data_IF_786072876612
#
_entry.id   IF_786072876612
#
_cell.length_a   1.000
_cell.length_b   1.000
_cell.length_c   1.000
_cell.angle_alpha   90.00
_cell.angle_beta   90.00
_cell.angle_gamma   90.00
#
_symmetry.space_group_name_H-M   'P 1'
#
loop_
_entity.id
_entity.type
_entity.pdbx_description
1 polymer ?
#
# COMPACT_ATOMS: atom_id res chain seq x y z
N UNK A 1 11.67 -10.66 -16.67
CA UNK A 1 12.29 -11.87 -16.88
C UNK A 1 13.99 -11.52 -16.39
N UNK A 2 14.62 -9.96 -17.14
CA UNK A 2 16.19 -9.40 -17.00
C UNK A 2 16.37 -9.20 -15.83
N UNK A 3 15.50 -8.99 -14.45
CA UNK A 3 15.56 -8.14 -13.51
C UNK A 3 16.01 -9.25 -12.07
N UNK A 4 15.20 -10.82 -12.40
CA UNK A 4 15.77 -11.97 -11.64
C UNK A 4 17.06 -11.91 -11.09
N UNK A 5 17.76 -12.17 -12.59
CA UNK A 5 19.69 -12.35 -12.01
C UNK A 5 20.17 -10.95 -11.60
N UNK A 6 19.68 -10.13 -11.92
CA UNK A 6 19.72 -8.79 -10.84
C UNK A 6 19.89 -8.58 -9.36
N UNK A 7 18.75 -9.20 -8.82
CA UNK A 7 18.01 -9.29 -8.12
C UNK A 7 18.13 -10.20 -6.79
N UNK A 8 18.10 -11.71 -7.82
CA UNK A 8 18.60 -12.78 -6.62
C UNK A 8 19.82 -13.51 -7.60
N UNK A 9 20.54 -12.53 -7.55
CA UNK A 9 22.07 -13.40 -8.33
C UNK A 9 22.52 -14.34 -8.09
N UNK A 10 22.38 -14.56 -6.69
CA UNK A 10 22.97 -16.23 -6.05
C UNK A 10 21.65 -17.30 -6.65
N UNK A 11 20.54 -17.04 -6.52
CA UNK A 11 19.82 -18.13 -6.58
C UNK A 11 19.21 -18.20 -8.08
N UNK A 12 19.28 -17.22 -9.29
CA UNK A 12 19.69 -17.32 -10.43
C UNK A 12 20.66 -18.29 -10.36
N UNK A 13 21.67 -18.23 -10.57
CA UNK A 13 22.77 -19.60 -11.27
C UNK A 13 22.85 -20.68 -10.26
N UNK A 14 22.16 -20.55 -9.49
CA UNK A 14 21.72 -22.04 -8.99
C UNK A 14 20.51 -22.56 -9.22
N UNK A 15 19.47 -21.87 -9.69
CA UNK A 15 18.62 -22.39 -10.50
C UNK A 15 19.03 -22.64 -11.88
N UNK A 16 19.77 -22.08 -12.46
CA UNK A 16 20.55 -22.62 -13.98
C UNK A 16 21.17 -23.87 -13.59
N UNK A 17 21.69 -24.29 -12.64
CA UNK A 17 22.66 -25.44 -12.15
C UNK A 17 21.78 -26.43 -12.04
N UNK A 18 20.09 -26.62 -11.58
CA UNK A 18 19.61 -27.44 -11.17
C UNK A 18 18.90 -27.83 -12.05
N UNK A 19 18.29 -29.06 -12.81
CA UNK A 19 17.24 -29.61 -13.45
C UNK A 19 15.83 -29.50 -12.93
N UNK A 20 15.03 -28.34 -14.21
CA UNK A 20 13.72 -28.00 -13.68
C UNK A 20 12.92 -28.63 -13.49
N UNK A 21 12.93 -30.16 -13.11
CA UNK A 21 12.23 -31.44 -12.55
C UNK A 21 12.59 -31.57 -10.90
N UNK A 22 13.46 -30.45 -10.58
CA UNK A 22 14.40 -30.77 -9.11
C UNK A 22 13.34 -29.46 -8.09
N UNK A 23 11.87 -29.35 -8.64
CA UNK A 23 10.66 -28.15 -8.31
C UNK A 23 11.19 -27.89 -6.74
N UNK A 24 11.91 -26.84 -6.32
CA UNK A 24 12.10 -26.27 -4.46
C UNK A 24 11.21 -25.13 -4.63
N UNK A 25 10.50 -25.66 -3.25
CA UNK A 25 9.33 -24.44 -2.91
C UNK A 25 10.52 -23.26 -2.84
N UNK A 26 9.81 -22.54 -3.23
CA UNK A 26 10.76 -21.22 -3.16
C UNK A 26 10.90 -20.01 -1.58
N UNK A 27 11.65 -20.60 -1.07
CA UNK A 27 11.30 -19.70 0.69
C UNK A 27 12.56 -18.71 0.37
N UNK A 28 11.74 -17.64 0.57
CA UNK A 28 12.84 -16.29 0.12
C UNK A 28 12.09 -15.41 1.40
N UNK A 29 13.65 -15.32 2.50
CA UNK A 29 13.05 -14.43 3.73
C UNK A 29 12.71 -12.94 2.98
N UNK A 30 12.19 -12.18 4.35
CA UNK A 30 12.17 -11.40 4.07
C UNK A 30 13.17 -10.13 3.58
N UNK A 31 14.49 -10.55 4.47
CA UNK A 31 15.85 -9.69 4.78
C UNK A 31 16.27 -9.84 3.08
N UNK A 32 16.00 -11.02 2.63
CA UNK A 32 16.92 -11.29 1.14
C UNK A 32 16.03 -10.59 0.04
N UNK A 33 14.48 -10.69 0.68
CA UNK A 33 13.45 -9.96 -0.78
C UNK A 33 13.84 -8.49 -0.03
N UNK A 34 14.11 -7.49 0.90
CA UNK A 34 14.45 -6.40 0.60
C UNK A 34 15.66 -6.09 0.34
N UNK A 35 16.42 -7.01 0.27
CA UNK A 35 18.04 -6.41 0.06
C UNK A 35 18.00 -6.71 -1.56
N UNK A 36 17.34 -7.72 -2.08
CA UNK A 36 16.65 -7.91 -3.67
C UNK A 36 16.53 -6.43 -4.03
N UNK A 37 15.33 -5.99 -3.50
CA UNK A 37 14.75 -4.38 -4.20
C UNK A 37 15.77 -3.58 -4.15
N UNK A 38 16.50 -3.49 -2.74
CA UNK A 38 17.57 -2.10 -3.11
C UNK A 38 18.54 -2.26 -3.48
N UNK A 39 18.52 -3.82 -3.50
CA UNK A 39 20.14 -3.64 -5.11
C UNK A 39 19.21 -3.17 -6.46
N UNK A 40 17.73 -3.72 -7.10
CA UNK A 40 17.59 -2.85 -8.31
C UNK A 40 17.25 -1.47 -7.97
N UNK A 41 17.06 -1.02 -7.13
CA UNK A 41 16.70 0.29 -6.51
C UNK A 41 17.68 0.91 -6.71
N UNK A 42 19.13 0.68 -6.59
CA UNK A 42 20.49 1.20 -6.47
C UNK A 42 20.67 1.35 -7.90
N UNK A 43 20.61 0.36 -8.45
CA UNK A 43 20.71 0.17 -10.14
C UNK A 43 20.16 0.97 -10.67
N UNK A 44 18.70 1.33 -10.46
CA UNK A 44 18.22 1.96 -11.32
C UNK A 44 18.90 3.21 -11.69
N UNK A 45 19.33 3.71 -10.86
CA UNK A 45 20.18 5.00 -10.56
C UNK A 45 21.45 5.05 -11.78
N UNK A 46 21.80 4.07 -12.14
CA UNK A 46 23.36 4.37 -13.30
C UNK A 46 21.91 4.76 -14.67
N UNK A 47 23.47 5.27 -15.31
CA UNK A 47 22.73 5.10 -16.55
C UNK A 47 23.04 4.32 -17.84
N UNK A 48 21.90 4.26 -18.04
CA UNK A 48 21.20 3.20 -19.03
C UNK A 48 19.86 2.03 -18.21
N UNK A 49 19.78 2.32 -17.61
CA UNK A 49 19.03 1.09 -16.33
C UNK A 49 17.23 1.81 -17.10
N UNK A 50 16.96 0.61 -18.11
CA UNK A 50 15.88 0.96 -18.93
C UNK A 50 14.52 1.16 -18.40
N UNK A 51 14.22 0.51 -16.70
CA UNK A 51 13.26 0.66 -16.24
C UNK A 51 13.09 1.45 -15.14
N UNK A 52 11.57 1.59 -15.02
CA UNK A 52 11.12 2.78 -13.90
C UNK A 52 9.83 1.56 -13.25
N UNK A 53 10.42 1.95 -11.81
CA UNK A 53 9.51 0.84 -10.66
C UNK A 53 7.97 1.65 -9.71
N UNK A 54 6.81 1.17 -10.46
CA UNK A 54 5.23 1.64 -9.80
C UNK A 54 5.30 0.28 -8.75
N UNK A 55 5.39 0.66 -7.38
CA UNK A 55 4.39 -0.26 -6.29
C UNK A 55 3.21 0.22 -5.64
N UNK A 56 2.54 -0.65 -6.01
CA UNK A 56 1.06 -0.59 -5.26
C UNK A 56 0.90 -1.49 -3.95
N UNK A 57 0.68 -0.56 -2.71
CA UNK A 57 0.14 -1.76 -1.87
C UNK A 57 -1.25 -1.22 -0.94
N UNK A 58 -1.82 -2.52 -1.01
CA UNK A 58 -3.18 -2.51 -0.04
C UNK A 58 -3.03 -3.22 0.93
N UNK A 59 -3.31 -1.76 1.81
CA UNK A 59 -3.40 -2.20 3.73
C UNK A 59 -1.91 -2.74 4.04
N UNK A 60 -1.11 -0.96 4.14
CA UNK A 60 0.64 -1.07 4.70
C UNK A 60 0.17 -1.06 5.90
N UNK A 61 -0.81 -0.86 6.47
CA UNK A 61 -1.44 -1.28 8.37
C UNK A 61 -1.87 -2.06 8.38
N UNK A 62 -1.77 -3.38 8.02
CA UNK A 62 -2.03 -4.59 8.19
C UNK A 62 -0.44 -5.14 8.63
N UNK A 63 1.04 -5.06 7.81
CA UNK A 63 1.92 -5.25 8.14
C UNK A 63 2.09 -5.17 10.11
N UNK A 64 2.38 -6.60 10.77
CA UNK A 64 2.45 -6.99 11.82
C UNK A 64 4.09 -6.52 12.49
N UNK A 65 3.99 -4.96 13.19
CA UNK A 65 4.98 -4.82 13.70
C UNK A 65 5.90 -6.10 14.85
N UNK A 66 7.10 -5.75 14.53
CA UNK A 66 8.13 -6.88 15.40
C UNK A 66 9.08 -5.85 15.82
N UNK A 67 9.58 -6.18 17.09
CA UNK A 67 10.74 -5.78 18.02
C UNK A 67 11.80 -5.39 17.02
N UNK A 68 11.83 -5.65 15.73
CA UNK A 68 12.95 -5.32 14.87
C UNK A 68 12.83 -4.68 14.20
N UNK A 69 11.28 -4.39 13.37
CA UNK A 69 11.04 -3.37 12.27
C UNK A 69 9.60 -2.93 12.67
N UNK A 70 9.50 -1.62 12.54
CA UNK A 70 8.01 -1.02 13.07
C UNK A 70 7.60 -0.57 11.57
N UNK A 71 6.26 -0.07 12.19
CA UNK A 71 5.25 0.95 10.99
C UNK A 71 6.22 2.26 10.87
N UNK A 72 7.08 2.73 11.53
CA UNK A 72 8.41 3.70 11.36
C UNK A 72 9.32 3.54 10.63
N UNK A 73 9.38 2.04 10.79
CA UNK A 73 11.27 1.68 10.34
C UNK A 73 10.76 1.42 8.52
N UNK A 74 9.61 1.62 8.21
CA UNK A 74 8.67 0.21 7.13
C UNK A 74 8.46 2.35 6.46
N UNK A 75 8.07 3.12 7.13
CA UNK A 75 7.76 4.05 6.52
C UNK A 75 8.60 5.10 5.94
N UNK A 76 10.05 5.19 6.74
CA UNK A 76 11.20 5.59 6.40
C UNK A 76 12.01 4.68 5.30
N UNK A 77 11.78 3.35 5.06
CA UNK A 77 12.79 2.92 4.19
C UNK A 77 11.83 2.94 3.10
N UNK A 78 10.83 3.13 2.77
CA UNK A 78 9.71 3.34 1.75
C UNK A 78 10.04 4.72 1.34
N UNK A 79 10.09 5.77 2.14
CA UNK A 79 10.56 7.35 2.18
C UNK A 79 11.81 6.96 0.75
N UNK A 80 12.74 6.72 1.74
CA UNK A 80 14.54 6.63 1.16
C UNK A 80 14.24 5.87 -0.05
N UNK A 81 13.08 4.71 -0.30
CA UNK A 81 13.35 4.36 -1.25
C UNK A 81 12.89 5.12 -2.91
N UNK A 82 11.39 5.59 -2.67
CA UNK A 82 10.73 6.68 -3.59
C UNK A 82 11.70 7.81 -3.93
N UNK A 83 12.79 8.51 -2.63
CA UNK A 83 13.18 9.59 -2.40
C UNK A 83 14.96 9.53 -3.64
N UNK A 84 15.06 8.25 -3.52
CA UNK A 84 16.09 7.50 -4.56
C UNK A 84 16.66 8.40 -6.01
N UNK A 85 17.69 8.76 -6.03
CA UNK A 85 18.12 9.77 -7.11
C UNK A 85 17.75 9.06 -8.21
N UNK A 86 16.69 10.19 -9.06
CA UNK A 86 16.42 9.78 -10.60
C UNK A 86 15.30 8.99 -11.02
N UNK A 87 14.31 9.16 -9.69
CA UNK A 87 12.87 9.28 -10.18
C UNK A 87 12.53 7.98 -10.52
N UNK A 88 12.98 6.80 -10.33
CA UNK A 88 12.42 5.69 -11.03
C UNK A 88 11.36 4.85 -10.26
N UNK A 89 11.67 5.36 -9.18
CA UNK A 89 10.92 4.09 -7.82
C UNK A 89 9.95 5.31 -7.75
N UNK A 90 8.70 4.59 -7.74
CA UNK A 90 7.50 5.62 -6.99
C UNK A 90 6.72 4.32 -6.23
N UNK A 91 5.91 4.87 -5.05
CA UNK A 91 4.55 4.13 -4.34
C UNK A 91 3.73 4.88 -4.35
N UNK A 92 3.10 3.72 -4.33
CA UNK A 92 1.22 4.41 -3.98
C UNK A 92 0.46 3.18 -3.01
N UNK A 93 0.90 3.10 -1.82
CA UNK A 93 0.64 2.78 -0.79
C UNK A 93 -1.01 2.81 -0.06
N UNK A 94 -1.86 2.26 0.57
CA UNK A 94 -2.93 2.51 0.57
C UNK A 94 -2.86 2.04 2.20
N UNK A 95 -3.62 2.87 3.49
CA UNK A 95 -3.18 2.88 5.02
C UNK A 95 -4.44 3.42 5.71
N UNK A 96 -4.35 2.80 6.91
CA UNK A 96 -5.52 3.74 7.79
C UNK A 96 -4.81 4.57 7.92
N UNK A 97 -5.23 5.72 8.82
CA UNK A 97 -4.85 7.09 9.42
C UNK A 97 -3.58 6.53 10.44
N UNK A 98 -2.41 5.67 10.82
CA UNK A 98 -1.89 5.86 11.82
C UNK A 98 -1.16 6.93 12.15
N UNK A 99 -0.18 7.75 13.30
CA UNK A 99 0.26 8.83 13.38
C UNK A 99 1.74 8.23 12.45
N UNK A 100 2.18 7.15 12.29
CA UNK A 100 3.52 7.06 11.77
C UNK A 100 3.38 7.08 10.57
N UNK A 101 2.42 7.24 10.00
CA UNK A 101 2.65 7.60 8.47
C UNK A 101 1.88 8.73 8.15
N UNK A 102 0.87 9.28 9.18
CA UNK A 102 1.05 10.82 8.95
C UNK A 102 1.80 11.81 9.32
N UNK A 103 3.16 11.58 10.21
CA UNK A 103 4.42 12.46 10.63
C UNK A 103 5.27 12.21 9.47
N UNK A 104 5.43 10.80 9.03
CA UNK A 104 7.08 10.89 7.95
C UNK A 104 6.13 10.92 6.41
N UNK A 105 4.81 10.95 5.98
CA UNK A 105 4.23 11.57 4.77
C UNK A 105 3.89 12.79 4.92
N UNK A 106 4.05 13.79 3.52
CA UNK A 106 3.59 14.87 3.38
C UNK A 106 2.34 14.85 3.22
N UNK A 107 1.15 16.34 3.86
CA UNK A 107 0.22 16.08 3.74
C UNK A 107 0.20 16.11 1.59
N UNK A 108 0.43 16.44 0.99
CA UNK A 108 0.72 16.69 -0.63
C UNK A 108 0.59 15.91 -1.11
N UNK A 109 1.29 14.48 -0.57
CA UNK A 109 1.27 13.27 -1.13
C UNK A 109 0.63 12.14 -0.70
N UNK A 110 -0.46 12.71 0.31
CA UNK A 110 -2.32 11.78 1.10
C UNK A 110 -3.40 12.14 0.22
N UNK A 111 -3.71 11.14 -0.06
CA UNK A 111 -5.19 11.53 -0.57
C UNK A 111 -6.09 10.60 0.08
N UNK A 112 -7.15 11.72 0.69
CA UNK A 112 -7.78 10.73 1.92
C UNK A 112 -8.90 10.68 0.82
N UNK A 113 -9.51 8.70 0.37
CA UNK A 113 -10.54 8.44 -0.41
C UNK A 113 -11.66 9.39 0.34
N UNK A 114 -11.90 9.15 1.68
CA UNK A 114 -13.36 9.42 2.26
C UNK A 114 -13.94 10.90 1.78
N UNK A 115 -12.40 11.75 1.73
CA UNK A 115 -12.77 12.98 1.66
C UNK A 115 -13.67 13.21 -0.17
N UNK A 116 -12.84 12.20 -0.62
CA UNK A 116 -13.43 12.52 -2.11
C UNK A 116 -14.64 11.80 -2.46
N UNK A 117 -14.84 10.98 -1.68
CA UNK A 117 -16.50 10.07 -1.97
C UNK A 117 -17.42 10.70 -1.11
N UNK A 118 -16.98 11.82 -0.33
CA UNK A 118 -17.97 12.40 0.70
C UNK A 118 -19.23 13.11 -0.27
N UNK A 119 -19.96 13.38 -0.90
CA UNK A 119 -20.65 14.00 -1.80
C UNK A 119 -22.04 12.47 -1.70
N UNK A 120 -21.08 11.54 -2.38
CA UNK A 120 -21.58 9.75 -2.90
C UNK A 120 -21.93 9.35 -1.25
N UNK A 121 -21.32 9.28 -0.59
CA UNK A 121 -21.77 8.80 0.82
C UNK A 121 -22.86 9.52 0.86
N UNK A 122 -22.61 11.02 1.41
CA UNK A 122 -24.22 11.53 1.48
C UNK A 122 -25.24 10.93 0.91
N UNK A 123 -25.39 11.27 -0.48
CA UNK A 123 -26.29 11.10 -1.30
C UNK A 123 -26.64 9.42 -1.60
N UNK A 124 -26.20 8.57 -1.06
CA UNK A 124 -26.46 7.30 -0.96
C UNK A 124 -27.16 7.27 0.34
N UNK A 125 -26.61 7.40 1.62
CA UNK A 125 -27.46 7.67 2.81
C UNK A 125 -28.89 8.61 2.44
N UNK A 126 -28.47 9.43 2.16
CA UNK A 126 -29.71 10.18 1.66
C UNK A 126 -30.91 9.32 0.84
N UNK A 127 -30.56 8.51 -0.11
CA UNK A 127 -31.29 7.64 -1.13
C UNK A 127 -32.03 6.66 -0.22
N UNK A 128 -31.54 6.16 1.03
CA UNK A 128 -31.73 4.99 2.24
C UNK A 128 -32.61 5.50 3.14
N UNK A 129 -32.82 7.00 2.78
CA UNK A 129 -33.32 7.49 3.99
C UNK A 129 -35.02 8.10 3.38
N UNK A 130 -36.28 7.28 3.97
CA UNK A 130 -37.45 7.44 3.18
C UNK A 130 -38.29 8.89 3.39
N UNK A 131 -38.21 9.54 2.49
CA UNK A 131 -39.10 10.80 1.94
C UNK A 131 -40.56 11.20 2.94
N UNK A 132 -41.26 10.24 3.50
CA UNK A 132 -41.87 10.66 4.52
C UNK A 132 -41.78 10.54 5.60
N UNK A 133 -42.24 11.47 6.41
CA UNK A 133 -42.40 10.87 8.46
C UNK A 133 -41.42 10.19 8.99
N UNK A 134 -40.38 9.79 9.42
CA UNK A 134 -39.94 8.69 10.05
C UNK A 134 -40.03 9.53 11.72
N UNK A 135 -41.00 8.86 12.32
CA UNK A 135 -40.98 8.51 13.85
C UNK A 135 -39.14 8.79 14.51
N UNK A 136 -38.79 9.80 14.93
CA UNK A 136 -37.41 10.02 15.66
C UNK A 136 -36.92 8.72 16.49
N UNK A 137 -37.80 7.62 16.57
CA UNK A 137 -36.91 6.49 17.06
C UNK A 137 -36.84 5.62 16.03
N UNK A 138 -37.67 5.63 14.66
CA UNK A 138 -37.05 5.02 13.51
C UNK A 138 -36.42 5.29 13.00
N UNK A 139 -35.95 6.70 12.88
CA UNK A 139 -35.02 7.50 12.02
C UNK A 139 -33.53 6.64 12.61
N UNK A 140 -33.05 6.62 14.17
CA UNK A 140 -31.83 6.38 14.63
C UNK A 140 -31.64 4.94 14.31
N UNK A 141 -32.66 3.84 14.41
CA UNK A 141 -32.84 2.85 13.98
C UNK A 141 -32.07 2.22 11.87
N UNK A 142 -32.94 3.41 11.01
CA UNK A 142 -32.56 3.29 9.87
C UNK A 142 -30.93 4.33 9.68
N UNK A 143 -30.66 5.49 10.10
CA UNK A 143 -29.71 5.53 10.19
C UNK A 143 -28.05 4.96 10.84
N UNK A 144 -28.34 4.30 11.70
CA UNK A 144 -27.52 3.20 12.21
C UNK A 144 -27.46 1.96 11.51
N UNK A 145 -28.89 1.49 11.09
CA UNK A 145 -28.34 -0.02 10.01
C UNK A 145 -27.57 0.96 8.39
N UNK A 146 -28.02 1.95 8.16
CA UNK A 146 -27.32 2.38 6.86
C UNK A 146 -25.53 2.68 7.74
N UNK A 147 -25.23 3.15 8.57
CA UNK A 147 -23.88 3.47 9.22
C UNK A 147 -23.52 1.84 9.16
N UNK A 148 -24.02 0.74 9.97
CA UNK A 148 -23.15 -0.84 9.87
C UNK A 148 -23.20 -1.38 8.39
N UNK A 149 -24.19 -1.14 7.78
CA UNK A 149 -24.05 -1.34 6.23
C UNK A 149 -22.73 -0.63 5.62
N UNK A 150 -22.60 0.23 5.83
CA UNK A 150 -21.58 1.43 5.52
C UNK A 150 -20.41 0.82 6.09
N UNK A 151 -20.20 0.43 7.67
CA UNK A 151 -19.03 0.38 7.92
C UNK A 151 -18.19 -1.20 7.38
N UNK A 152 -19.30 -1.97 7.04
CA UNK A 152 -19.17 -3.40 6.42
C UNK A 152 -17.95 -3.11 4.87
N UNK A 153 -18.96 -2.23 4.21
CA UNK A 153 -18.20 -1.59 2.97
C UNK A 153 -17.07 -0.85 2.99
N UNK A 154 -17.09 0.11 3.80
CA UNK A 154 -16.48 1.40 4.14
C UNK A 154 -15.00 1.08 4.99
N UNK A 155 -14.88 0.32 5.84
CA UNK A 155 -13.64 0.19 6.51
C UNK A 155 -12.49 0.39 5.10
N UNK A 156 -12.74 0.19 4.47
CA UNK A 156 -11.87 0.60 3.25
C UNK A 156 -11.72 1.91 2.75
N UNK A 157 -12.62 3.15 2.99
CA UNK A 157 -13.11 4.32 2.56
C UNK A 157 -12.35 5.14 3.60
N UNK A 158 -12.06 4.63 4.70
CA UNK A 158 -11.65 5.62 5.43
C UNK A 158 -9.37 5.01 5.55
N UNK A 159 -9.69 4.71 4.27
CA UNK A 159 -7.59 4.63 3.65
C UNK A 159 -7.62 5.53 2.86
N UNK A 160 -6.41 6.31 3.45
CA UNK A 160 -5.57 7.45 3.02
C UNK A 160 -4.92 6.09 2.02
N UNK A 161 -4.50 6.95 0.78
CA UNK A 161 -3.53 6.33 0.24
C UNK A 161 -2.30 8.09 -0.21
N UNK A 162 -1.06 6.56 0.47
CA UNK A 162 -0.05 7.64 -0.41
C UNK A 162 0.85 7.25 -1.43
N UNK A 163 0.99 8.59 -2.02
CA UNK A 163 1.01 8.84 -3.29
C UNK A 163 2.25 9.14 -3.31
N UNK A 164 3.78 8.81 -3.16
CA UNK A 164 5.22 8.74 -2.87
C UNK A 164 5.63 9.21 -4.47
N UNK A 165 5.76 10.85 -4.51
CA UNK A 165 6.38 11.29 -5.96
C UNK A 165 7.63 11.93 -5.48
N UNK A 166 8.56 11.92 -6.57
CA UNK A 166 10.20 12.74 -6.32
C UNK A 166 9.55 13.48 -7.52
#
# INVERSE_FOLDING_TARGET
PELIPKAFVSRWEESLALPWQAGRALNLPDEECIEALERLIADSRNQGFSHRFCFFIDGLDELQETPAFTFRDLSLTLKSWAEARGGNVKFCVSSREYYQFMDEFDCKSRIRLHELTKQDMIAFVQSKVPVGGIDTNHKHKVFFSGLYSLRRRFLRIYTTVIVMKT
#
